data_IF_193438112682
#
_entry.id   IF_193438112682
#
_cell.length_a   1.000
_cell.length_b   1.000
_cell.length_c   1.000
_cell.angle_alpha   90.00
_cell.angle_beta   90.00
_cell.angle_gamma   90.00
#
_symmetry.space_group_name_H-M   'P 1'
#
loop_
_entity.id
_entity.type
_entity.pdbx_description
1 polymer ?
#
# COMPACT_ATOMS: atom_id res chain seq x y z
N UNK A 1 6.56 -8.28 -6.39
CA UNK A 1 7.54 -8.12 -5.36
C UNK A 1 7.80 -6.97 -4.58
N UNK A 2 8.78 -6.95 -3.87
CA UNK A 2 9.13 -5.67 -2.95
C UNK A 2 10.74 -5.13 -3.71
N UNK A 3 10.37 -3.67 -4.02
CA UNK A 3 11.88 -3.44 -4.43
C UNK A 3 12.17 -2.08 -4.38
N UNK A 4 13.53 -1.85 -3.36
CA UNK A 4 13.86 -0.59 -3.25
C UNK A 4 14.65 0.34 -4.42
N UNK A 5 14.59 1.76 -4.28
CA UNK A 5 15.32 2.33 -5.27
C UNK A 5 16.16 2.80 -4.39
N UNK A 6 17.36 2.57 -4.99
CA UNK A 6 18.94 2.90 -3.55
C UNK A 6 19.59 3.77 -4.41
N UNK A 7 19.00 5.10 -5.70
CA UNK A 7 19.88 5.94 -6.55
C UNK A 7 18.54 6.34 -8.19
N UNK A 8 18.89 7.41 -8.09
CA UNK A 8 18.08 8.24 -9.27
C UNK A 8 18.63 8.42 -10.40
N UNK A 9 20.06 8.93 -10.42
CA UNK A 9 21.03 9.60 -11.33
C UNK A 9 22.37 8.23 -11.52
N UNK A 10 22.17 7.55 -12.58
CA UNK A 10 21.14 6.81 -13.03
C UNK A 10 20.12 6.49 -11.78
N UNK A 11 18.99 5.97 -12.35
CA UNK A 11 18.11 5.26 -11.39
C UNK A 11 18.67 3.71 -11.21
N UNK A 12 19.02 3.23 -9.50
CA UNK A 12 19.20 1.95 -9.29
C UNK A 12 18.42 1.63 -8.45
N UNK A 13 17.65 0.39 -8.80
CA UNK A 13 16.58 -0.93 -7.73
C UNK A 13 17.37 -1.70 -7.26
N UNK A 14 17.07 -2.32 -6.50
CA UNK A 14 16.97 -3.80 -5.84
C UNK A 14 15.84 -4.61 -5.39
N UNK A 15 16.05 -5.83 -5.38
CA UNK A 15 14.51 -6.57 -4.95
C UNK A 15 14.70 -6.77 -3.53
N UNK A 16 13.92 -6.38 -2.46
CA UNK A 16 14.01 -6.98 -1.40
C UNK A 16 13.37 -8.10 -1.31
N UNK A 17 13.47 -9.05 -0.53
CA UNK A 17 12.98 -10.29 -0.09
C UNK A 17 12.04 -10.32 0.49
N UNK A 18 10.64 -11.15 0.09
CA UNK A 18 9.30 -10.45 0.94
C UNK A 18 8.74 -11.78 1.61
N UNK A 19 8.73 -11.38 3.24
CA UNK A 19 7.84 -11.95 3.94
C UNK A 19 7.25 -13.19 3.63
N UNK A 20 7.36 -14.00 4.15
CA UNK A 20 6.69 -15.66 3.47
C UNK A 20 5.35 -15.22 4.16
N UNK A 21 4.42 -15.79 3.60
CA UNK A 21 2.70 -15.45 3.30
C UNK A 21 2.30 -13.89 3.48
N UNK A 22 3.07 -12.78 2.85
CA UNK A 22 2.56 -12.10 2.58
C UNK A 22 1.59 -11.97 1.40
N UNK A 23 0.24 -10.91 2.16
CA UNK A 23 -0.32 -11.09 0.53
C UNK A 23 -0.81 -9.29 0.60
N UNK A 24 -1.59 -9.00 -0.36
CA UNK A 24 -1.94 -7.58 -0.82
C UNK A 24 -2.86 -7.70 -1.22
N UNK A 25 -3.93 -6.57 -0.67
CA UNK A 25 -5.05 -6.51 -1.00
C UNK A 25 -5.33 -4.61 -1.90
N UNK A 26 -5.80 -4.82 -2.69
CA UNK A 26 -5.77 -3.19 -3.51
C UNK A 26 -6.86 -2.96 -3.80
N UNK A 27 -7.11 -1.94 -3.61
CA UNK A 27 -9.02 -1.90 -4.27
C UNK A 27 -9.07 -0.09 -4.67
N UNK A 28 -9.55 -0.48 -5.53
CA UNK A 28 -9.51 1.16 -6.34
C UNK A 28 -10.60 1.76 -6.58
N UNK A 29 -11.12 2.28 -5.83
CA UNK A 29 -12.29 3.30 -5.49
C UNK A 29 -12.33 4.35 -7.13
N UNK A 30 -13.62 4.28 -7.64
CA UNK A 30 -13.95 4.65 -8.83
C UNK A 30 -14.11 6.47 -8.54
N UNK A 31 -13.39 7.01 -8.22
CA UNK A 31 -12.84 8.63 -8.14
C UNK A 31 -11.27 9.18 -8.80
N UNK A 32 -11.69 10.21 -9.46
CA UNK A 32 -10.78 11.01 -10.23
C UNK A 32 -10.06 12.15 -9.41
N UNK A 33 -8.92 11.54 -8.53
CA UNK A 33 -8.33 12.76 -8.38
C UNK A 33 -7.25 13.05 -9.20
N UNK A 34 -7.06 14.36 -9.44
CA UNK A 34 -5.91 15.08 -10.73
C UNK A 34 -4.69 14.73 -9.77
N UNK A 35 -3.95 14.21 -10.57
CA UNK A 35 -2.60 13.84 -10.13
C UNK A 35 -1.98 15.09 -9.67
N UNK A 36 -2.20 16.13 -10.35
CA UNK A 36 -2.03 17.46 -9.99
C UNK A 36 -1.97 18.12 -8.87
N UNK A 37 -2.81 17.85 -7.90
CA UNK A 37 -3.82 18.46 -6.95
C UNK A 37 -2.84 17.36 -5.54
N UNK A 38 -2.94 16.21 -5.78
CA UNK A 38 -2.43 15.24 -5.26
C UNK A 38 -0.92 15.38 -5.28
N UNK A 39 -0.01 15.96 -5.73
CA UNK A 39 1.11 16.56 -5.93
C UNK A 39 1.43 17.70 -5.25
N UNK A 40 0.61 18.78 -5.56
CA UNK A 40 0.31 20.19 -5.05
C UNK A 40 -0.04 20.28 -3.45
N UNK A 41 -0.63 18.69 -2.94
CA UNK A 41 -1.07 19.27 -1.55
C UNK A 41 0.23 18.93 -0.38
N UNK A 42 1.34 18.04 -1.09
CA UNK A 42 2.83 17.91 -0.23
C UNK A 42 2.91 18.97 0.33
N UNK A 43 3.51 18.97 1.35
CA UNK A 43 4.21 20.21 2.43
C UNK A 43 5.83 20.39 1.51
N UNK A 44 6.43 21.41 1.26
CA UNK A 44 7.65 21.61 0.47
C UNK A 44 8.79 21.30 1.47
N UNK A 45 8.56 21.26 2.98
CA UNK A 45 9.62 21.19 4.16
C UNK A 45 8.76 19.86 4.84
N UNK A 46 9.86 18.93 5.84
CA UNK A 46 9.15 17.58 6.91
C UNK A 46 10.08 18.22 7.96
N UNK A 47 9.42 18.25 8.79
CA UNK A 47 10.05 18.30 10.31
C UNK A 47 11.29 17.71 10.13
N UNK A 48 11.95 17.81 10.86
CA UNK A 48 13.11 17.24 11.31
C UNK A 48 12.53 15.44 12.33
N UNK A 49 11.86 15.89 13.26
CA UNK A 49 11.30 15.04 13.59
C UNK A 49 10.72 13.91 13.47
N UNK A 50 9.60 14.23 11.89
CA UNK A 50 8.88 13.54 11.53
C UNK A 50 10.10 12.79 10.43
N UNK A 51 10.63 13.70 9.93
CA UNK A 51 11.94 12.41 8.99
C UNK A 51 12.48 11.51 9.83
N UNK A 52 12.80 11.70 10.58
CA UNK A 52 13.70 10.59 12.19
C UNK A 52 13.27 9.37 12.02
N UNK A 53 11.57 9.92 12.32
CA UNK A 53 10.33 9.06 12.30
C UNK A 53 10.27 8.20 11.38
N UNK A 54 9.90 8.85 9.62
CA UNK A 54 9.94 8.29 8.67
C UNK A 54 11.33 7.20 7.97
N UNK A 55 12.29 7.56 8.64
CA UNK A 55 13.43 7.02 8.31
C UNK A 55 13.06 5.56 9.14
N UNK A 56 12.94 5.93 10.44
CA UNK A 56 12.65 4.47 11.05
C UNK A 56 12.06 3.67 10.68
N UNK A 57 11.01 4.03 10.34
CA UNK A 57 9.94 3.26 9.91
C UNK A 57 10.39 2.72 8.29
N UNK A 58 10.99 3.27 7.53
CA UNK A 58 11.76 3.05 6.48
C UNK A 58 12.90 1.95 6.87
N UNK A 59 13.83 2.05 7.89
CA UNK A 59 14.59 0.91 8.38
C UNK A 59 14.41 0.00 9.05
N UNK A 60 12.95 0.08 9.55
CA UNK A 60 12.24 -1.17 9.81
C UNK A 60 11.32 -1.86 8.69
N UNK A 61 11.13 -1.40 7.93
CA UNK A 61 10.28 -1.74 6.81
C UNK A 61 11.30 -2.97 5.98
N UNK A 62 12.79 -2.45 5.91
CA UNK A 62 13.62 -2.97 4.91
C UNK A 62 14.42 -4.53 6.23
N UNK A 63 14.46 -4.13 7.51
CA UNK A 63 15.04 -5.09 8.35
C UNK A 63 13.69 -5.93 8.06
N UNK A 64 12.74 -5.99 8.50
CA UNK A 64 11.69 -7.03 7.92
C UNK A 64 11.30 -7.65 6.72
N UNK A 65 11.63 -7.13 5.66
CA UNK A 65 11.81 -8.08 4.55
C UNK A 65 12.85 -9.25 4.75
N UNK A 66 14.03 -8.90 5.14
CA UNK A 66 15.47 -9.23 5.38
C UNK A 66 15.37 -10.78 6.52
N UNK A 67 14.76 -10.53 7.43
CA UNK A 67 14.23 -10.97 8.69
C UNK A 67 13.04 -12.22 8.37
N UNK A 68 12.30 -11.49 7.51
CA UNK A 68 10.81 -12.41 7.27
C UNK A 68 9.64 -12.26 8.28
N UNK A 69 9.82 -10.99 9.01
CA UNK A 69 8.82 -10.57 9.76
C UNK A 69 7.70 -9.83 9.33
N UNK A 70 7.13 -10.54 9.07
CA UNK A 70 5.66 -9.68 8.21
C UNK A 70 4.80 -8.97 9.57
N UNK A 71 4.66 -9.18 10.60
CA UNK A 71 4.24 -8.06 11.61
C UNK A 71 5.28 -6.68 11.97
N UNK A 72 6.69 -7.61 11.91
CA UNK A 72 7.21 -5.71 12.07
C UNK A 72 7.04 -5.22 10.67
N UNK A 73 7.27 -5.65 9.45
CA UNK A 73 6.78 -4.79 8.17
C UNK A 73 5.59 -4.22 8.03
N UNK A 74 4.17 -4.89 8.88
CA UNK A 74 3.03 -3.98 9.33
C UNK A 74 3.18 -3.04 10.00
N UNK A 75 3.88 -2.92 10.77
CA UNK A 75 4.17 -1.94 11.77
C UNK A 75 4.82 -0.81 11.03
N UNK A 76 6.01 -1.11 10.15
CA UNK A 76 6.57 -0.25 9.83
C UNK A 76 5.95 0.69 8.68
N UNK A 77 4.97 0.54 7.79
CA UNK A 77 3.81 0.90 6.72
C UNK A 77 3.26 2.06 8.00
N UNK A 78 4.28 3.17 7.96
CA UNK A 78 3.79 4.55 8.31
C UNK A 78 4.37 5.53 7.64
N UNK A 79 3.11 6.17 6.53
CA UNK A 79 3.58 7.75 5.93
C UNK A 79 3.21 8.68 6.73
N UNK A 80 4.25 9.49 7.20
CA UNK A 80 4.26 10.65 8.13
C UNK A 80 4.23 11.91 6.99
N UNK A 81 4.62 11.78 5.73
CA UNK A 81 5.11 12.64 4.56
C UNK A 81 3.95 12.56 3.52
N UNK A 82 3.39 11.46 2.77
CA UNK A 82 2.48 12.17 1.97
C UNK A 82 1.20 11.68 2.60
N UNK A 83 0.87 10.65 2.85
CA UNK A 83 -0.30 10.38 3.48
C UNK A 83 -0.84 11.54 4.13
N UNK A 84 -0.72 12.07 5.09
CA UNK A 84 -1.62 13.20 5.61
C UNK A 84 -2.00 14.08 4.66
N UNK A 85 -1.12 14.60 3.42
CA UNK A 85 -1.40 15.40 2.52
C UNK A 85 -2.45 15.18 1.83
N UNK A 86 -2.27 13.51 1.53
CA UNK A 86 -3.28 12.44 0.72
C UNK A 86 -4.55 12.19 0.83
N UNK A 87 -4.84 11.36 2.08
CA UNK A 87 -5.63 11.03 2.79
C UNK A 87 -7.04 12.04 2.77
N UNK A 88 -6.91 12.76 2.94
CA UNK A 88 -8.10 14.04 2.87
C UNK A 88 -8.87 14.21 1.64
N UNK A 89 -8.20 13.53 0.41
CA UNK A 89 -8.31 13.78 -0.55
C UNK A 89 -9.38 12.70 -1.61
N UNK A 90 -8.84 11.47 -0.68
CA UNK A 90 -10.05 10.06 -0.58
C UNK A 90 -10.88 10.03 0.64
N UNK A 91 -12.28 10.23 0.24
CA UNK A 91 -13.49 9.91 0.84
C UNK A 91 -13.28 8.42 1.33
N UNK A 92 -13.93 8.53 2.49
CA UNK A 92 -13.83 7.09 2.82
C UNK A 92 -12.45 6.48 3.35
N UNK A 93 -11.40 7.29 3.08
CA UNK A 93 -9.64 7.04 3.43
C UNK A 93 -9.92 6.23 4.71
N UNK A 94 -10.18 7.12 6.30
CA UNK A 94 -9.94 7.33 7.35
C UNK A 94 -10.93 5.56 7.77
N UNK A 95 -12.09 5.70 7.53
CA UNK A 95 -12.96 5.11 7.51
C UNK A 95 -12.72 3.11 6.94
N UNK A 96 -11.97 3.35 5.93
CA UNK A 96 -11.13 1.96 5.08
C UNK A 96 -10.21 1.53 5.87
N UNK A 97 -9.46 2.55 6.35
CA UNK A 97 -8.35 2.09 7.25
C UNK A 97 -8.87 1.08 8.62
N UNK A 98 -9.52 1.56 9.20
CA UNK A 98 -10.20 1.36 10.52
C UNK A 98 -10.68 -0.01 10.05
N UNK A 99 -11.59 0.06 9.24
CA UNK A 99 -12.52 -1.76 8.62
C UNK A 99 -11.17 -2.26 8.32
N UNK A 100 -10.23 -2.08 7.33
CA UNK A 100 -9.14 -3.07 7.30
C UNK A 100 -8.31 -3.83 8.64
N UNK A 101 -7.97 -2.61 9.98
CA UNK A 101 -7.07 -2.89 10.65
C UNK A 101 -8.31 -3.88 11.41
N UNK A 102 -9.32 -3.35 11.71
CA UNK A 102 -10.69 -4.21 12.43
C UNK A 102 -10.80 -5.76 12.05
N UNK A 103 -10.62 -5.89 10.57
CA UNK A 103 -10.37 -7.34 9.67
C UNK A 103 -9.55 -8.01 9.85
N UNK A 104 -8.16 -7.49 10.31
CA UNK A 104 -6.98 -8.04 10.64
C UNK A 104 -5.58 -7.54 9.78
N UNK A 105 -5.70 -6.50 9.01
CA UNK A 105 -4.59 -5.96 8.03
C UNK A 105 -3.52 -5.68 8.84
N UNK A 106 -2.24 -6.28 8.35
CA UNK A 106 -0.86 -5.99 8.79
C UNK A 106 -0.65 -4.32 8.57
N UNK A 107 -1.13 -3.57 7.66
CA UNK A 107 -1.16 -2.64 7.32
C UNK A 107 -2.03 -1.96 6.17
N UNK A 108 -2.17 -0.71 6.43
CA UNK A 108 -3.30 0.14 5.06
C UNK A 108 -2.71 1.23 4.91
N UNK A 109 -2.68 1.90 3.80
CA UNK A 109 -2.12 2.87 3.45
C UNK A 109 -2.51 3.62 1.65
N UNK A 110 -2.35 4.38 1.36
CA UNK A 110 -2.57 4.78 -0.28
C UNK A 110 -1.57 4.15 -1.33
N UNK A 111 -1.92 3.71 -2.69
CA UNK A 111 -1.46 2.73 -3.55
C UNK A 111 -0.41 4.23 -4.47
N UNK A 112 0.39 4.36 -4.35
CA UNK A 112 1.26 5.28 -4.97
C UNK A 112 0.54 7.38 -4.70
N UNK A 113 -0.59 7.57 -5.75
CA UNK A 113 -0.90 8.75 -5.45
C UNK A 113 -2.23 8.96 -4.89
N UNK A 114 -2.77 7.87 -5.15
CA UNK A 114 -4.63 7.43 -5.19
C UNK A 114 -4.78 7.70 -6.38
N UNK A 115 -6.31 7.57 -6.18
CA UNK A 115 -7.06 7.22 -4.53
C UNK A 115 -7.10 5.38 -4.14
N UNK A 116 -6.40 4.90 -5.16
CA UNK A 116 -6.40 3.59 -4.89
C UNK A 116 -5.45 3.37 -3.39
N UNK A 117 -6.28 2.52 -2.48
CA UNK A 117 -5.83 1.75 -1.52
C UNK A 117 -5.26 0.41 -1.53
N UNK A 118 -4.50 0.75 -0.19
CA UNK A 118 -3.51 -1.27 -0.56
C UNK A 118 -3.72 -1.76 1.09
N UNK A 119 -3.53 -2.68 1.18
CA UNK A 119 -3.70 -3.74 2.88
C UNK A 119 -3.06 -4.55 2.64
N UNK A 120 -1.58 -4.71 3.88
CA UNK A 120 -0.82 -5.84 3.30
C UNK A 120 -1.73 -7.04 4.66
N UNK A 121 -1.91 -8.26 4.70
CA UNK A 121 -1.92 -9.05 5.06
C UNK A 121 -0.85 -10.56 5.17
N UNK A 122 -1.33 -11.73 6.55
CA UNK A 122 -0.13 -12.95 6.29
C UNK A 122 -1.16 -14.32 6.06
N UNK A 123 -3.03 -13.82 5.62
CA UNK A 123 -3.58 -15.00 5.56
C UNK A 123 -4.27 -14.82 4.55
N UNK A 124 -4.52 -15.87 3.76
CA UNK A 124 -5.83 -15.44 2.58
C UNK A 124 -7.21 -15.46 3.08
N UNK A 125 -7.54 -16.17 3.94
CA UNK A 125 -8.89 -15.66 4.75
C UNK A 125 -9.42 -14.43 5.16
N UNK A 126 -8.36 -13.73 5.69
CA UNK A 126 -7.68 -12.33 6.43
C UNK A 126 -8.11 -11.55 5.33
N UNK A 127 -7.23 -11.87 4.37
CA UNK A 127 -6.99 -11.10 3.08
C UNK A 127 -8.20 -10.66 2.52
N UNK A 128 -9.20 -11.72 2.00
CA UNK A 128 -10.39 -12.03 1.88
C UNK A 128 -11.13 -11.41 2.96
N UNK A 129 -11.31 -10.85 3.97
CA UNK A 129 -12.00 -10.68 5.27
C UNK A 129 -12.03 -8.98 4.98
N UNK A 130 -10.23 -8.83 4.53
CA UNK A 130 -10.08 -7.32 4.59
C UNK A 130 -10.35 -6.74 3.30
N UNK A 131 -10.50 -7.40 2.82
CA UNK A 131 -11.02 -6.72 1.01
C UNK A 131 -12.42 -6.55 1.00
N UNK A 132 -13.13 -7.29 1.67
CA UNK A 132 -14.74 -6.98 1.30
C UNK A 132 -15.33 -6.04 2.88
N UNK A 133 -14.78 -5.82 3.72
CA UNK A 133 -14.40 -4.82 4.78
C UNK A 133 -14.37 -3.20 4.22
N UNK A 134 -13.08 -3.34 3.50
CA UNK A 134 -12.89 -1.89 2.39
C UNK A 134 -14.07 -1.69 1.23
N UNK A 135 -13.80 -2.70 0.51
CA UNK A 135 -15.09 -2.51 -0.20
C UNK A 135 -16.73 -2.01 0.15
N UNK A 136 -17.00 -2.83 1.37
CA UNK A 136 -18.55 -2.21 1.79
C UNK A 136 -17.91 -0.75 2.33
N UNK A 137 -16.65 -0.14 3.04
CA UNK A 137 -16.95 1.14 3.50
C UNK A 137 -17.18 2.03 2.02
N UNK A 138 -16.18 2.08 1.64
CA UNK A 138 -16.43 2.93 0.02
C UNK A 138 -18.16 2.87 -0.60
N UNK A 139 -18.46 1.33 -1.19
CA UNK A 139 -20.07 1.45 -1.20
C UNK A 139 -20.90 2.12 -0.45
N UNK A 140 -21.01 2.23 0.93
CA UNK A 140 -21.90 2.47 2.11
C UNK A 140 -21.81 3.96 1.86
N UNK A 141 -20.53 4.73 1.33
CA UNK A 141 -19.94 6.03 0.96
C UNK A 141 -20.53 6.33 -0.36
N UNK A 142 -21.09 5.53 -1.28
CA UNK A 142 -21.88 5.73 -2.69
C UNK A 142 -20.66 5.86 -3.30
N UNK A 143 -19.69 5.56 -3.15
CA UNK A 143 -18.51 4.79 -4.56
C UNK A 143 -18.37 3.59 -4.64
N UNK A 144 -18.67 3.52 -5.80
CA UNK A 144 -18.08 2.06 -6.59
C UNK A 144 -16.97 1.99 -6.89
N UNK A 145 -16.33 0.37 -6.49
CA UNK A 145 -14.63 0.02 -6.58
C UNK A 145 -14.33 -0.96 -6.76
N UNK A 146 -13.24 -1.05 -7.19
CA UNK A 146 -12.78 -2.86 -7.69
C UNK A 146 -11.60 -3.12 -6.85
N UNK A 147 -11.52 -4.15 -6.65
CA UNK A 147 -10.88 -4.85 -5.95
C UNK A 147 -9.84 -5.95 -6.42
N UNK A 148 -8.66 -6.48 -6.11
CA UNK A 148 -7.39 -7.24 -6.87
C UNK A 148 -6.75 -7.80 -5.08
N UNK A 149 -6.40 -8.91 -5.05
CA UNK A 149 -5.67 -9.64 -3.95
C UNK A 149 -4.93 -10.69 -4.01
N UNK A 150 -3.35 -11.07 -3.95
CA UNK A 150 -3.06 -12.01 -3.87
C UNK A 150 -1.70 -12.09 -3.29
N UNK A 151 -0.92 -13.09 -3.30
CA UNK A 151 0.48 -13.00 -2.65
C UNK A 151 1.01 -11.90 -3.38
N UNK A 152 2.28 -11.35 -2.40
CA UNK A 152 3.29 -10.53 -2.93
C UNK A 152 4.59 -11.43 -2.98
N UNK A 153 5.15 -10.90 -4.54
CA UNK A 153 6.41 -11.62 -4.85
C UNK A 153 6.32 -12.35 -5.75
N UNK A 154 5.51 -12.35 -7.05
CA UNK A 154 5.05 -13.05 -8.17
C UNK A 154 5.48 -12.54 -8.68
N UNK A 155 6.34 -13.20 -10.16
CA UNK A 155 6.94 -12.74 -11.10
C UNK A 155 6.65 -11.81 -11.14
N UNK A 156 7.84 -10.58 -11.87
CA UNK A 156 7.63 -9.67 -12.71
C UNK A 156 7.05 -9.77 -14.16
N UNK A 157 7.49 -8.83 -15.12
CA UNK A 157 7.35 -8.94 -16.49
C UNK A 157 7.99 -10.21 -16.90
N UNK A 158 6.92 -10.75 -17.99
CA UNK A 158 7.46 -12.87 -18.28
C UNK A 158 7.03 -12.64 -19.42
N UNK A 159 6.89 -13.45 -20.45
CA UNK A 159 6.57 -13.60 -21.87
C UNK A 159 5.20 -14.89 -21.48
N UNK A 160 4.35 -14.65 -21.74
CA UNK A 160 2.84 -16.02 -22.16
C UNK A 160 3.52 -16.42 -23.26
N UNK A 161 3.24 -17.71 -23.02
CA UNK A 161 3.13 -18.54 -24.25
C UNK A 161 2.18 -18.35 -25.42
N UNK A 162 1.22 -18.02 -24.67
CA UNK A 162 0.03 -17.68 -25.76
C UNK A 162 -1.31 -16.37 -24.63
N UNK A 163 -2.08 -15.29 -25.43
CA UNK A 163 -2.77 -15.02 -24.94
C UNK A 163 -3.82 -15.39 -25.14
N UNK A 164 -4.12 -16.24 -24.35
CA UNK A 164 -5.94 -16.78 -24.30
C UNK A 164 -6.87 -15.62 -24.69
N UNK A 165 -7.07 -15.11 -26.02
CA UNK A 165 -8.35 -14.74 -25.46
C UNK A 165 -9.43 -15.10 -24.58
N UNK A 166 -9.68 -13.84 -23.83
CA UNK A 166 -11.09 -14.03 -22.69
C UNK A 166 -12.39 -13.80 -23.73
#
# INVERSE_FOLDING_TARGET
>A
GLTAVVGMDPPRAIALPVPPGLECVVIHPHLQIETRRARAAMRAEVPLHDHVRQSMHLAGFVAACYTGDAMLLGRSVVDLVAEPARAPLIPGFHAARVAAEAAGALAFGISGSGPTVFAFTADPAVTAHVEEAVLHVFEAGGVAADPWSGPVGQPGAHVLDAIEAA
#
